data_IF_080740699974
#
_entry.id   IF_080740699974
#
_cell.length_a   1.000
_cell.length_b   1.000
_cell.length_c   1.000
_cell.angle_alpha   90.00
_cell.angle_beta   90.00
_cell.angle_gamma   90.00
#
_symmetry.space_group_name_H-M   'P 1'
#
loop_
_entity.id
_entity.type
_entity.pdbx_description
1 polymer ?
#
# COMPACT_ATOMS: atom_id res chain seq x y z
N UNK A 1 -0.19 -12.11 -17.58
CA UNK A 1 1.19 -12.84 -18.03
C UNK A 1 2.02 -13.01 -16.83
N UNK A 2 2.23 -13.66 -15.98
CA UNK A 2 2.78 -13.85 -14.90
C UNK A 2 4.36 -13.49 -15.29
N UNK A 3 4.67 -12.37 -13.89
CA UNK A 3 6.31 -11.72 -13.72
C UNK A 3 7.13 -13.00 -14.12
N UNK A 4 8.19 -13.35 -14.82
CA UNK A 4 9.10 -14.24 -14.20
C UNK A 4 10.48 -14.04 -14.03
N UNK A 5 11.08 -14.17 -12.46
CA UNK A 5 12.02 -13.34 -12.11
C UNK A 5 13.35 -14.36 -11.84
N UNK A 6 14.56 -13.99 -12.48
CA UNK A 6 15.48 -15.21 -12.77
C UNK A 6 16.61 -14.76 -11.16
N UNK A 7 15.38 -15.63 -9.86
CA UNK A 7 16.03 -15.78 -8.48
C UNK A 7 17.82 -16.64 -8.76
N UNK A 8 18.26 -16.69 -9.21
CA UNK A 8 19.42 -17.76 -9.81
C UNK A 8 20.30 -16.73 -9.32
N UNK A 9 20.53 -15.66 -10.20
CA UNK A 9 21.50 -14.63 -10.48
C UNK A 9 20.98 -13.00 -9.85
N UNK A 10 19.42 -13.03 -9.49
CA UNK A 10 19.18 -11.36 -8.91
C UNK A 10 19.02 -11.57 -7.27
N UNK A 11 19.83 -10.80 -6.65
CA UNK A 11 19.86 -10.69 -5.21
C UNK A 11 18.44 -9.80 -4.62
N UNK A 12 17.67 -10.97 -3.48
CA UNK A 12 16.47 -10.82 -2.89
C UNK A 12 15.97 -9.07 -3.29
N UNK A 13 17.43 -8.20 -2.50
CA UNK A 13 17.15 -6.97 -2.60
C UNK A 13 16.63 -6.53 -3.87
N UNK A 14 17.03 -6.76 -5.17
CA UNK A 14 16.57 -6.14 -6.03
C UNK A 14 15.35 -6.63 -6.48
N UNK A 15 15.00 -7.79 -5.88
CA UNK A 15 13.51 -8.48 -6.33
C UNK A 15 12.81 -7.95 -6.06
N UNK A 16 12.84 -7.55 -4.50
CA UNK A 16 12.34 -6.85 -3.65
C UNK A 16 11.58 -5.40 -4.26
N UNK A 17 12.37 -4.79 -4.59
CA UNK A 17 12.57 -2.93 -4.89
C UNK A 17 11.81 -3.39 -6.44
N UNK A 18 11.81 -4.13 -7.16
CA UNK A 18 11.02 -4.54 -8.32
C UNK A 18 10.04 -4.61 -8.37
N UNK A 19 9.22 -5.35 -7.40
CA UNK A 19 8.10 -5.74 -7.35
C UNK A 19 7.82 -4.49 -6.67
N UNK A 20 7.82 -3.79 -5.76
CA UNK A 20 7.37 -2.48 -5.37
C UNK A 20 7.53 -1.50 -6.49
N UNK A 21 8.45 -1.35 -7.08
CA UNK A 21 8.56 -0.37 -8.22
C UNK A 21 7.47 -0.49 -9.30
N UNK A 22 7.17 -1.17 -9.95
CA UNK A 22 6.65 -2.40 -10.97
C UNK A 22 5.35 -2.11 -10.76
N UNK A 23 4.71 -2.66 -9.24
CA UNK A 23 3.77 -2.51 -8.43
C UNK A 23 2.99 -1.37 -8.76
N UNK A 24 4.08 -0.08 -8.73
CA UNK A 24 4.00 1.64 -8.30
C UNK A 24 3.43 2.11 -9.56
N UNK A 25 4.22 1.64 -10.64
CA UNK A 25 4.27 2.13 -12.39
C UNK A 25 2.89 1.73 -12.70
N UNK A 26 2.44 0.42 -12.29
CA UNK A 26 1.12 -0.16 -12.81
C UNK A 26 0.10 0.15 -12.07
N UNK A 27 0.31 1.63 -11.06
CA UNK A 27 -0.99 2.23 -10.00
C UNK A 27 -2.06 1.01 -9.09
N UNK A 28 -1.09 0.25 -8.90
CA UNK A 28 -1.61 -0.99 -7.85
C UNK A 28 -2.27 -0.22 -6.37
N UNK A 29 -3.02 -0.59 -5.81
CA UNK A 29 -3.10 -0.10 -4.51
C UNK A 29 -2.65 -1.05 -3.27
N UNK A 30 -2.64 -2.35 -3.69
CA UNK A 30 -1.91 -3.29 -2.50
C UNK A 30 -1.18 -4.36 -3.50
N UNK A 31 -0.12 -5.23 -3.12
CA UNK A 31 0.59 -6.13 -2.88
C UNK A 31 0.44 -7.11 -2.07
N UNK A 32 0.20 -8.27 -2.04
CA UNK A 32 -0.05 -9.87 -1.08
C UNK A 32 0.67 -10.63 -1.74
N UNK A 33 2.07 -10.97 -0.43
CA UNK A 33 2.36 -11.91 -0.44
C UNK A 33 1.65 -13.12 0.38
N UNK A 34 1.45 -13.67 -0.31
CA UNK A 34 0.86 -14.88 0.04
C UNK A 34 1.26 -16.46 0.30
N UNK A 35 1.84 -16.75 1.08
CA UNK A 35 2.76 -17.96 1.20
C UNK A 35 1.52 -19.50 1.28
N UNK A 36 1.98 -20.18 0.38
CA UNK A 36 1.81 -21.45 0.07
C UNK A 36 2.47 -22.65 0.27
N UNK A 37 2.34 -23.90 0.34
CA UNK A 37 2.91 -25.23 0.73
C UNK A 37 4.17 -25.07 0.04
N UNK A 38 3.86 -24.74 -1.35
CA UNK A 38 5.31 -24.97 -2.14
C UNK A 38 5.65 -23.57 -2.56
N UNK A 39 5.49 -22.65 -2.76
CA UNK A 39 5.92 -21.45 -3.08
C UNK A 39 5.51 -20.41 -2.38
N UNK A 40 5.36 -18.93 -2.88
CA UNK A 40 5.05 -17.86 -2.33
C UNK A 40 4.36 -17.02 -3.71
N UNK A 41 2.92 -17.01 -3.49
CA UNK A 41 2.16 -16.03 -4.72
C UNK A 41 2.17 -14.47 -4.30
N UNK A 42 2.52 -14.14 -5.03
CA UNK A 42 2.43 -12.72 -5.47
C UNK A 42 1.13 -11.80 -5.67
N UNK A 43 0.38 -11.36 -5.35
CA UNK A 43 -0.70 -10.63 -6.44
C UNK A 43 -0.93 -9.09 -6.31
N UNK A 44 -1.20 -8.84 -7.12
CA UNK A 44 -1.04 -7.03 -7.20
C UNK A 44 -2.77 -6.63 -7.18
N UNK A 45 -3.37 -5.63 -6.86
CA UNK A 45 -4.37 -5.13 -7.07
C UNK A 45 -4.39 -3.84 -7.43
N UNK A 46 -5.50 -3.84 -8.43
CA UNK A 46 -5.45 -2.66 -9.52
C UNK A 46 -6.74 -2.61 -10.07
N UNK A 47 -7.39 -1.47 -9.57
CA UNK A 47 -9.10 -1.10 -10.30
C UNK A 47 -9.59 -1.69 -8.96
N UNK A 48 -9.66 -2.27 -7.91
CA UNK A 48 -9.98 -2.93 -6.80
C UNK A 48 -10.12 -4.65 -7.48
N UNK A 49 -9.72 -4.50 -8.49
CA UNK A 49 -9.61 -6.51 -9.18
C UNK A 49 -8.20 -6.95 -8.37
N UNK A 50 -7.90 -8.39 -8.19
CA UNK A 50 -6.73 -8.88 -7.59
C UNK A 50 -6.30 -9.54 -8.54
N UNK A 51 -5.32 -9.89 -8.98
CA UNK A 51 -4.47 -10.23 -10.03
C UNK A 51 -3.51 -10.93 -9.50
N UNK A 52 -2.73 -12.14 -10.44
CA UNK A 52 -1.47 -12.73 -9.92
C UNK A 52 -0.56 -12.21 -10.75
N UNK A 53 0.39 -11.92 -9.81
CA UNK A 53 1.76 -11.12 -10.55
C UNK A 53 2.91 -11.23 -10.38
N UNK A 54 2.77 -12.39 -9.68
CA UNK A 54 4.43 -13.91 -9.81
C UNK A 54 4.17 -14.68 -8.98
N UNK A 55 5.27 -15.97 -8.92
CA UNK A 55 5.44 -16.66 -8.05
C UNK A 55 6.80 -16.47 -7.79
N UNK A 56 7.30 -17.03 -6.49
CA UNK A 56 8.45 -16.83 -5.94
C UNK A 56 8.68 -18.56 -5.45
N UNK A 57 9.59 -19.34 -5.54
CA UNK A 57 10.05 -20.28 -4.91
C UNK A 57 10.54 -20.54 -3.58
N UNK A 58 9.88 -21.56 -2.78
CA UNK A 58 10.11 -21.46 -1.58
C UNK A 58 11.28 -21.67 -1.03
N UNK A 59 12.76 -21.82 -1.94
CA UNK A 59 14.08 -21.54 -1.05
C UNK A 59 14.22 -20.20 -0.67
N UNK A 60 13.68 -19.52 -1.21
CA UNK A 60 13.77 -17.65 -1.07
C UNK A 60 12.54 -17.25 -0.16
N UNK A 61 11.64 -17.75 -0.67
CA UNK A 61 10.64 -16.80 -0.12
C UNK A 61 10.66 -16.47 1.74
N UNK A 62 11.65 -17.42 2.60
CA UNK A 62 11.71 -16.60 4.15
C UNK A 62 12.70 -15.44 3.79
N UNK A 63 13.77 -15.34 2.63
CA UNK A 63 14.53 -14.25 2.57
C UNK A 63 13.71 -13.16 2.04
N UNK A 64 13.11 -13.14 1.34
CA UNK A 64 11.81 -12.16 0.90
C UNK A 64 11.15 -11.25 2.03
N UNK A 65 10.24 -12.11 2.63
CA UNK A 65 9.69 -11.79 4.01
C UNK A 65 10.39 -11.18 4.69
N UNK A 66 12.15 -11.84 5.09
CA UNK A 66 12.86 -10.52 6.10
C UNK A 66 13.31 -9.28 5.40
N UNK A 67 13.46 -9.12 3.92
CA UNK A 67 13.99 -8.45 3.64
C UNK A 67 12.47 -7.13 4.04
N UNK A 68 11.46 -7.36 3.71
CA UNK A 68 10.40 -6.87 3.95
C UNK A 68 10.21 -6.14 4.79
N UNK A 69 10.77 -6.96 5.78
CA UNK A 69 10.34 -6.90 7.68
C UNK A 69 11.49 -5.82 8.00
N UNK A 70 12.97 -5.98 7.30
CA UNK A 70 13.67 -5.13 7.42
C UNK A 70 13.62 -3.76 7.22
N UNK A 71 13.39 -3.82 5.88
CA UNK A 71 13.16 -2.18 5.07
C UNK A 71 11.83 -1.60 5.53
N UNK A 72 11.00 -2.51 6.29
CA UNK A 72 9.59 -1.84 6.91
C UNK A 72 9.66 -1.33 8.37
N UNK A 73 10.78 -1.52 8.66
CA UNK A 73 11.13 -1.62 10.48
C UNK A 73 10.35 -2.62 11.43
N UNK A 74 10.32 -3.76 10.69
CA UNK A 74 9.66 -4.80 11.75
C UNK A 74 10.15 -5.58 12.68
N UNK A 75 10.19 -6.18 13.47
CA UNK A 75 11.13 -7.23 13.92
C UNK A 75 11.25 -8.80 13.32
N UNK A 76 12.51 -8.89 12.73
CA UNK A 76 12.92 -9.90 12.14
C UNK A 76 12.71 -11.26 12.71
N UNK A 77 12.67 -10.96 14.01
CA UNK A 77 13.12 -12.35 14.98
C UNK A 77 11.88 -13.00 15.44
N UNK A 78 10.64 -12.15 15.31
CA UNK A 78 9.28 -12.32 15.30
C UNK A 78 8.47 -12.77 14.48
N UNK A 79 7.94 -14.10 14.83
CA UNK A 79 6.53 -14.59 13.56
C UNK A 79 5.52 -15.46 13.86
N UNK A 80 5.54 -14.71 15.41
CA UNK A 80 4.26 -15.88 15.50
C UNK A 80 3.17 -14.21 15.74
N UNK A 81 3.85 -13.17 16.06
CA UNK A 81 2.49 -11.96 16.56
C UNK A 81 2.33 -11.07 14.63
N UNK A 82 1.03 -11.07 14.66
CA UNK A 82 1.15 -9.88 13.68
C UNK A 82 1.92 -8.22 13.98
N UNK A 83 2.45 -7.70 12.65
CA UNK A 83 2.83 -7.10 13.20
C UNK A 83 2.96 -5.57 11.59
N UNK A 84 3.14 -4.73 12.19
CA UNK A 84 2.76 -3.50 11.13
C UNK A 84 4.02 -2.28 10.86
N UNK A 85 4.42 -2.28 9.67
CA UNK A 85 5.41 -1.23 9.17
C UNK A 85 5.21 -0.17 8.32
N UNK A 86 6.53 0.73 8.15
CA UNK A 86 6.10 1.54 6.86
C UNK A 86 7.63 1.54 6.04
N UNK A 87 7.60 1.66 5.08
CA UNK A 87 8.71 1.51 3.71
C UNK A 87 8.37 3.13 3.41
N UNK A 88 9.39 4.33 3.73
CA UNK A 88 9.38 5.51 3.18
C UNK A 88 10.75 5.45 2.38
N UNK A 89 10.83 5.47 0.60
CA UNK A 89 12.13 5.14 0.36
C UNK A 89 11.69 5.87 -1.26
N UNK A 90 12.64 6.37 -1.84
CA UNK A 90 12.83 7.07 -3.41
C UNK A 90 13.31 5.72 -3.96
N UNK A 91 12.67 4.84 -4.54
CA UNK A 91 13.16 4.06 -5.80
C UNK A 91 13.25 4.10 -7.11
N UNK A 92 14.18 3.97 -8.18
CA UNK A 92 14.06 4.21 -9.21
C UNK A 92 13.65 5.66 -9.62
N UNK A 93 13.72 6.71 -8.54
CA UNK A 93 13.23 8.10 -9.06
C UNK A 93 11.64 8.07 -8.51
N UNK A 94 11.17 7.14 -7.99
CA UNK A 94 9.81 7.18 -7.29
C UNK A 94 9.49 7.25 -6.16
N UNK A 95 9.13 8.31 -5.37
CA UNK A 95 8.82 8.44 -4.22
C UNK A 95 7.97 7.57 -3.77
N UNK A 96 8.08 6.33 -2.76
CA UNK A 96 7.11 5.40 -2.43
C UNK A 96 7.07 5.62 -0.70
N UNK A 97 5.29 6.25 -0.63
CA UNK A 97 4.70 5.83 1.03
C UNK A 97 4.00 4.38 0.87
N UNK A 98 4.36 3.62 1.77
CA UNK A 98 4.11 2.11 1.86
C UNK A 98 3.94 1.89 3.24
N UNK A 99 2.52 1.60 3.71
CA UNK A 99 2.21 0.64 4.55
C UNK A 99 2.44 -0.79 4.63
N UNK A 100 2.56 -1.85 5.24
CA UNK A 100 3.17 -2.99 5.99
C UNK A 100 2.42 -3.57 6.26
N UNK A 101 1.60 -4.79 6.83
CA UNK A 101 1.33 -5.43 7.14
C UNK A 101 1.78 -6.52 7.34
N UNK A 102 2.27 -7.52 8.49
CA UNK A 102 2.65 -8.66 8.06
C UNK A 102 1.71 -9.73 9.28
N UNK A 103 1.16 -10.77 9.14
CA UNK A 103 0.40 -12.07 9.35
C UNK A 103 0.79 -13.10 9.66
N UNK A 104 1.22 -13.69 10.52
CA UNK A 104 1.66 -15.30 10.69
C UNK A 104 0.24 -16.07 10.44
N UNK A 105 0.93 -17.15 9.32
CA UNK A 105 -0.38 -18.01 9.12
C UNK A 105 0.39 -19.48 9.01
N UNK A 106 -0.53 -20.49 8.64
CA UNK A 106 -0.01 -21.96 8.97
C UNK A 106 1.59 -21.91 7.50
N UNK A 107 1.19 -21.22 6.75
CA UNK A 107 2.13 -21.97 5.52
C UNK A 107 3.44 -20.54 5.80
N UNK A 108 3.06 -20.05 6.40
CA UNK A 108 4.68 -19.10 7.05
C UNK A 108 3.64 -17.45 7.00
N UNK A 109 4.59 -16.32 7.14
CA UNK A 109 4.23 -14.94 7.33
C UNK A 109 3.55 -14.16 6.07
N UNK A 110 2.45 -13.95 5.97
CA UNK A 110 1.84 -13.34 4.72
C UNK A 110 1.94 -11.45 5.15
N UNK A 111 2.05 -11.11 3.79
CA UNK A 111 2.68 -9.26 3.96
C UNK A 111 1.63 -9.02 3.12
N UNK A 112 1.30 -8.33 3.32
CA UNK A 112 0.09 -7.12 2.56
C UNK A 112 0.76 -5.43 2.75
N UNK A 113 1.52 -4.96 1.23
CA UNK A 113 1.87 -3.92 1.49
C UNK A 113 0.39 -3.07 0.85
N UNK A 114 0.40 -1.94 1.68
CA UNK A 114 -0.48 -0.58 0.51
C UNK A 114 0.44 0.25 0.10
N UNK A 115 0.02 0.79 -0.98
CA UNK A 115 0.53 1.95 -1.88
C UNK A 115 -0.33 3.05 -1.77
N UNK A 116 0.27 4.20 -1.04
CA UNK A 116 -0.10 5.34 -0.72
C UNK A 116 0.53 6.17 -1.56
N UNK A 117 -0.14 6.42 -2.71
CA UNK A 117 -0.34 7.27 -4.20
C UNK A 117 -0.51 8.80 -3.09
N UNK A 118 0.22 9.55 -2.64
CA UNK A 118 -0.10 10.93 -2.15
C UNK A 118 -0.33 11.84 -3.45
N UNK A 119 -0.27 12.12 -4.93
CA UNK A 119 0.42 12.69 -5.50
C UNK A 119 -1.27 12.89 -6.45
N UNK A 120 -2.34 11.55 -6.24
CA UNK A 120 -3.64 11.35 -6.15
C UNK A 120 -4.94 12.03 -5.07
N UNK A 121 -3.92 11.88 -3.89
CA UNK A 121 -4.82 11.91 -2.92
C UNK A 121 -4.52 13.50 -2.81
N UNK A 122 -3.69 14.55 -3.46
CA UNK A 122 -3.45 16.18 -3.00
C UNK A 122 -5.00 16.80 -3.97
N UNK A 123 -6.06 15.84 -5.19
CA UNK A 123 -6.63 16.49 -5.50
C UNK A 123 -7.29 17.41 -5.08
N UNK A 124 -7.71 19.16 -5.45
CA UNK A 124 -8.53 20.02 -4.97
C UNK A 124 -9.98 19.45 -4.67
N UNK A 125 -10.31 19.89 -3.71
CA UNK A 125 -11.71 19.53 -3.60
C UNK A 125 -12.89 19.94 -4.42
N UNK A 126 -12.29 21.29 -5.55
CA UNK A 126 -13.02 21.53 -6.85
C UNK A 126 -12.77 19.97 -7.91
N UNK A 127 -11.81 18.92 -8.09
CA UNK A 127 -11.51 17.65 -8.62
C UNK A 127 -12.47 16.80 -8.14
N UNK A 128 -12.87 17.10 -6.88
CA UNK A 128 -14.03 15.86 -6.19
C UNK A 128 -15.12 15.28 -6.58
N UNK A 129 -15.85 16.43 -7.93
CA UNK A 129 -16.98 16.04 -8.95
C UNK A 129 -18.11 16.62 -7.77
N UNK A 130 -18.25 17.43 -6.70
CA UNK A 130 -19.27 17.47 -5.83
C UNK A 130 -20.14 18.50 -6.60
N UNK A 131 -21.32 18.37 -6.71
CA UNK A 131 -22.49 19.43 -7.18
C UNK A 131 -22.34 20.69 -6.47
N UNK A 132 -22.53 22.52 -7.21
CA UNK A 132 -22.11 23.54 -6.95
C UNK A 132 -22.77 23.45 -5.61
N UNK A 133 -23.70 23.04 -5.37
CA UNK A 133 -24.80 23.32 -4.16
C UNK A 133 -23.89 22.23 -2.67
N UNK A 134 -23.37 21.40 -2.80
CA UNK A 134 -22.49 20.32 -2.09
C UNK A 134 -21.10 20.98 -1.44
N UNK A 135 -20.63 21.40 -2.89
CA UNK A 135 -19.19 22.22 -2.82
C UNK A 135 -19.50 23.11 -2.04
N UNK A 136 -20.26 24.22 -2.03
CA UNK A 136 -20.16 25.35 -0.90
C UNK A 136 -21.16 25.17 0.54
N UNK A 137 -21.23 23.60 0.52
CA UNK A 137 -21.96 23.49 1.94
C UNK A 137 -20.33 22.72 2.53
N UNK A 138 -19.68 22.04 1.48
CA UNK A 138 -18.30 21.39 2.23
C UNK A 138 -17.81 22.69 2.67
N UNK A 139 -17.27 23.45 1.78
CA UNK A 139 -16.36 25.09 1.87
C UNK A 139 -16.71 25.58 3.62
N UNK A 140 -18.09 25.49 3.37
CA UNK A 140 -18.61 26.14 4.69
C UNK A 140 -18.01 25.43 6.32
N UNK A 141 -18.22 24.00 6.48
CA UNK A 141 -17.47 23.02 6.95
C UNK A 141 -16.14 23.05 7.64
N UNK A 142 -15.61 23.08 6.50
CA UNK A 142 -14.41 23.18 6.34
C UNK A 142 -13.58 24.43 7.00
N UNK A 143 -14.19 25.34 6.59
CA UNK A 143 -13.93 26.87 6.95
C UNK A 143 -14.21 27.44 8.68
N UNK A 144 -14.76 26.41 8.97
CA UNK A 144 -15.03 26.42 10.94
C UNK A 144 -14.08 25.90 11.47
N UNK A 145 -14.11 27.40 12.75
CA UNK A 145 -12.74 27.08 13.04
C UNK A 145 -12.66 25.95 14.23
N UNK A 146 -13.72 25.24 14.58
CA UNK A 146 -13.79 24.24 15.62
C UNK A 146 -14.78 23.56 15.32
N UNK A 147 -14.82 22.63 16.02
CA UNK A 147 -15.81 21.29 15.13
C UNK A 147 -15.53 19.84 14.73
N UNK A 148 -16.01 19.11 14.54
CA UNK A 148 -15.70 17.36 14.24
C UNK A 148 -17.07 17.26 12.68
N UNK A 149 -16.37 16.81 11.91
CA UNK A 149 -17.00 16.56 10.71
C UNK A 149 -16.64 15.08 10.64
N UNK A 150 -18.18 14.37 10.96
CA UNK A 150 -18.24 12.65 10.62
C UNK A 150 -19.10 12.83 9.48
N UNK A 151 -18.41 11.43 8.52
CA UNK A 151 -18.94 10.93 7.29
C UNK A 151 -18.88 9.87 7.27
N UNK A 152 -20.25 9.22 7.38
CA UNK A 152 -20.32 7.68 6.60
C UNK A 152 -20.59 7.37 5.52
N UNK A 153 -19.92 6.26 5.23
CA UNK A 153 -19.96 6.01 3.87
C UNK A 153 -19.84 4.17 3.84
N UNK A 154 -20.40 3.88 2.84
CA UNK A 154 -20.67 2.42 2.90
C UNK A 154 -19.74 1.79 1.99
N UNK A 155 -18.65 2.54 1.32
CA UNK A 155 -17.76 1.81 0.37
C UNK A 155 -16.60 2.72 0.93
N UNK A 156 -15.19 1.45 1.79
CA UNK A 156 -14.09 1.63 1.89
C UNK A 156 -13.36 2.60 1.00
N UNK A 157 -13.42 2.45 0.09
CA UNK A 157 -12.50 3.84 -1.44
C UNK A 157 -13.00 4.71 -0.85
N UNK A 158 -14.07 5.41 -0.51
CA UNK A 158 -14.10 7.17 -0.50
C UNK A 158 -13.43 7.82 0.48
N UNK A 159 -13.03 7.30 1.89
CA UNK A 159 -13.28 7.39 2.59
C UNK A 159 -11.69 8.16 2.19
N UNK A 160 -10.66 8.01 1.33
CA UNK A 160 -9.30 8.01 1.18
C UNK A 160 -9.36 9.52 0.58
N UNK A 161 -10.28 9.86 -0.44
CA UNK A 161 -10.43 11.20 -0.98
C UNK A 161 -10.62 12.19 -0.35
N UNK A 162 -10.88 12.08 0.73
CA UNK A 162 -11.28 13.03 1.84
C UNK A 162 -10.39 13.83 3.09
N UNK A 163 -9.57 12.31 3.73
CA UNK A 163 -8.92 12.25 4.89
C UNK A 163 -8.06 13.18 4.25
N UNK A 164 -6.95 13.87 3.46
CA UNK A 164 -6.10 14.75 3.12
C UNK A 164 -5.93 15.84 3.04
N UNK A 165 -7.73 16.50 2.46
CA UNK A 165 -8.26 17.78 2.48
C UNK A 165 -8.43 18.16 3.85
N UNK A 166 -8.67 17.54 5.20
CA UNK A 166 -8.93 18.02 6.64
C UNK A 166 -7.60 18.44 7.16
N UNK A 167 -6.22 17.49 6.31
CA UNK A 167 -4.93 17.98 6.73
C UNK A 167 -3.94 18.95 6.52
N UNK A 168 -4.24 19.32 4.96
CA UNK A 168 -3.59 20.28 4.53
C UNK A 168 -4.52 21.85 4.95
N UNK A 169 -5.74 21.67 5.16
CA UNK A 169 -6.42 22.88 6.07
C UNK A 169 -6.10 23.51 7.31
N UNK A 170 -5.22 22.36 8.19
CA UNK A 170 -4.55 22.98 9.70
C UNK A 170 -3.67 23.51 9.66
N UNK A 171 -3.13 24.80 9.66
CA UNK A 171 -2.00 25.28 9.97
C UNK A 171 -1.76 24.66 11.20
N UNK A 172 -0.35 24.27 11.82
CA UNK A 172 0.25 23.87 12.80
C UNK A 172 0.78 25.32 13.73
#
# INVERSE_FOLDING_TARGET
MLRVFDYEKMPVVEVVNDILVDSAKREASDIHFDPQEKNMKIRIRIDGELTDYAEVPNSIKKNLVTRLKIISGMNITESRLPQDGAIKATLQGIDLDLRVSCLPTNMGEKIVVRILDYSKALAGIEELGFSQSNYKKVLQMINVPNGIILRWVHCIEVTWLLAPIHCASCPL
#
